data_IF_931988328930
#
_entry.id   IF_931988328930
#
_cell.length_a   1.000
_cell.length_b   1.000
_cell.length_c   1.000
_cell.angle_alpha   90.00
_cell.angle_beta   90.00
_cell.angle_gamma   90.00
#
_symmetry.space_group_name_H-M   'P 1'
#
loop_
_entity.id
_entity.type
_entity.pdbx_description
1 polymer ?
#
# COMPACT_ATOMS: atom_id res chain seq x y z
N UNK A 1 22.06 -4.60 -8.83
CA UNK A 1 21.20 -5.42 -8.85
C UNK A 1 20.14 -4.25 -8.16
N UNK A 2 20.08 -3.99 -6.76
CA UNK A 2 19.00 -2.51 -6.06
C UNK A 2 19.10 -1.70 -7.12
N UNK A 3 20.03 -1.23 -7.41
CA UNK A 3 19.34 0.52 -8.39
C UNK A 3 18.87 -0.30 -9.57
N UNK A 4 18.73 -1.25 -10.49
CA UNK A 4 17.39 -2.23 -11.36
C UNK A 4 16.07 -1.88 -10.89
N UNK A 5 16.24 -2.55 -9.52
CA UNK A 5 15.16 -2.68 -8.96
C UNK A 5 14.32 -1.15 -8.63
N UNK A 6 14.73 -0.28 -8.01
CA UNK A 6 14.53 0.79 -7.87
C UNK A 6 14.09 1.28 -8.61
N UNK A 7 14.78 1.46 -10.27
CA UNK A 7 14.39 1.64 -11.28
C UNK A 7 13.20 1.20 -11.71
N UNK A 8 12.98 -0.42 -12.02
CA UNK A 8 11.89 -0.65 -12.20
C UNK A 8 10.41 -0.30 -11.34
N UNK A 9 10.86 -0.23 -10.12
CA UNK A 9 9.83 0.35 -8.98
C UNK A 9 9.03 1.40 -9.60
N UNK A 10 10.20 2.37 -9.99
CA UNK A 10 9.77 3.96 -10.15
C UNK A 10 9.00 3.93 -11.80
N UNK A 11 9.56 3.24 -12.82
CA UNK A 11 8.85 2.89 -13.91
C UNK A 11 7.26 2.25 -13.86
N UNK A 12 7.00 1.00 -12.67
CA UNK A 12 5.51 0.90 -12.23
C UNK A 12 4.80 1.78 -11.96
N UNK A 13 5.45 2.80 -10.89
CA UNK A 13 4.46 3.12 -10.35
C UNK A 13 4.17 4.80 -10.72
N UNK A 14 5.03 5.28 -12.34
CA UNK A 14 4.50 6.09 -12.92
C UNK A 14 3.65 5.28 -14.04
N UNK A 15 3.70 4.01 -14.41
CA UNK A 15 2.83 3.83 -15.31
C UNK A 15 1.63 3.19 -14.64
N UNK A 16 1.54 2.93 -13.41
CA UNK A 16 -0.04 3.01 -12.49
C UNK A 16 -0.44 4.45 -12.23
N UNK A 17 0.34 5.06 -12.32
CA UNK A 17 -0.29 6.61 -11.95
C UNK A 17 -1.15 7.73 -13.39
N UNK A 18 -0.47 6.75 -14.65
CA UNK A 18 -1.41 7.39 -15.57
C UNK A 18 -2.77 7.39 -16.02
N UNK A 19 -3.24 6.16 -15.40
CA UNK A 19 -4.80 6.02 -15.16
C UNK A 19 -5.40 7.26 -14.60
N UNK A 20 -4.73 7.53 -13.41
CA UNK A 20 -5.65 8.73 -12.48
C UNK A 20 -4.67 9.89 -12.68
N UNK A 21 -3.79 10.39 -13.95
CA UNK A 21 -3.87 11.74 -14.57
C UNK A 21 -4.76 11.88 -15.74
N UNK A 22 -4.77 11.03 -16.52
CA UNK A 22 -5.68 11.01 -17.91
C UNK A 22 -7.29 10.93 -17.50
N UNK A 23 -7.74 10.12 -16.27
CA UNK A 23 -8.90 10.47 -16.02
C UNK A 23 -9.30 11.61 -14.96
N UNK A 24 -8.63 12.13 -14.68
CA UNK A 24 -8.71 13.18 -13.46
C UNK A 24 -9.27 14.74 -14.28
N UNK A 25 -10.73 15.26 -13.86
CA UNK A 25 -11.20 16.34 -14.82
C UNK A 25 -11.49 17.15 -13.29
N UNK A 26 -12.18 17.99 -13.69
CA UNK A 26 -12.86 19.23 -13.16
C UNK A 26 -14.01 18.96 -13.28
N UNK A 27 -15.12 18.75 -11.75
CA UNK A 27 -16.58 18.46 -11.88
C UNK A 27 -17.12 19.20 -11.53
N UNK A 28 -18.11 19.63 -11.93
CA UNK A 28 -19.14 21.09 -11.83
C UNK A 28 -20.65 19.91 -11.71
N UNK A 29 -20.98 20.84 -10.17
CA UNK A 29 -21.98 20.03 -9.61
C UNK A 29 -22.87 21.43 -9.41
N UNK A 30 -24.10 21.44 -9.66
CA UNK A 30 -24.75 22.41 -9.78
C UNK A 30 -26.08 22.59 -8.39
N UNK A 31 -26.05 22.73 -6.90
CA UNK A 31 -26.65 22.62 -5.84
C UNK A 31 -27.88 23.58 -5.76
N UNK A 32 -27.85 24.56 -6.28
CA UNK A 32 -29.11 25.47 -6.91
C UNK A 32 -28.56 26.57 -8.06
N UNK A 33 -29.44 27.24 -8.54
CA UNK A 33 -29.09 28.40 -9.06
C UNK A 33 -27.68 29.35 -9.46
N UNK A 34 -27.47 29.97 -8.53
CA UNK A 34 -26.64 30.62 -8.07
C UNK A 34 -25.14 29.88 -7.18
N UNK A 35 -25.47 28.68 -6.67
CA UNK A 35 -24.27 27.76 -6.14
C UNK A 35 -23.67 26.73 -7.01
N UNK A 36 -22.25 26.48 -7.31
CA UNK A 36 -21.96 25.82 -8.34
C UNK A 36 -20.60 25.21 -7.38
N UNK A 37 -20.60 23.76 -7.33
CA UNK A 37 -19.30 23.40 -6.15
C UNK A 37 -18.26 22.91 -7.75
N UNK A 38 -17.03 22.94 -7.53
CA UNK A 38 -15.70 22.91 -8.44
C UNK A 38 -15.12 21.71 -7.81
N UNK A 39 -14.92 20.56 -8.31
CA UNK A 39 -13.79 19.57 -7.12
C UNK A 39 -13.31 19.11 -8.26
N UNK A 40 -12.16 18.22 -8.41
CA UNK A 40 -11.21 17.15 -9.04
C UNK A 40 -11.94 15.92 -8.61
N UNK A 41 -12.16 15.17 -10.29
CA UNK A 41 -12.73 14.13 -9.74
C UNK A 41 -11.95 13.15 -10.75
N UNK A 42 -11.39 11.77 -10.23
CA UNK A 42 -10.93 10.80 -11.26
C UNK A 42 -11.02 9.83 -12.04
N UNK A 43 -12.50 9.61 -12.50
CA UNK A 43 -13.38 8.63 -12.96
C UNK A 43 -14.29 9.83 -14.21
N UNK A 44 -14.10 10.02 -15.05
CA UNK A 44 -14.93 10.38 -16.56
C UNK A 44 -16.18 9.76 -16.33
N UNK A 45 -17.36 10.05 -16.59
CA UNK A 45 -18.21 9.22 -16.70
C UNK A 45 -18.62 8.54 -17.85
N UNK A 46 -18.10 9.27 -18.96
CA UNK A 46 -17.69 8.17 -20.12
C UNK A 46 -17.07 7.25 -20.26
N UNK A 47 -16.36 6.87 -19.35
CA UNK A 47 -15.58 5.55 -19.45
C UNK A 47 -16.37 4.20 -18.64
N UNK A 48 -17.89 4.98 -17.73
CA UNK A 48 -18.55 4.07 -17.23
C UNK A 48 -18.52 3.44 -15.84
N UNK A 49 -19.61 3.92 -15.23
CA UNK A 49 -19.33 2.86 -13.74
C UNK A 49 -18.26 1.89 -13.35
N UNK A 50 -18.38 0.83 -14.47
CA UNK A 50 -17.60 -0.39 -14.28
C UNK A 50 -15.93 0.37 -14.45
N UNK A 51 -15.35 1.09 -14.85
CA UNK A 51 -14.14 1.68 -15.20
C UNK A 51 -13.79 2.32 -13.62
N UNK A 52 -15.05 2.75 -13.23
CA UNK A 52 -14.71 3.27 -11.74
C UNK A 52 -14.93 2.64 -10.24
N UNK A 53 -15.09 1.54 -10.43
CA UNK A 53 -15.23 -0.45 -9.65
C UNK A 53 -13.99 -0.61 -9.84
N UNK A 54 -13.60 -0.92 -11.21
CA UNK A 54 -12.65 -1.42 -11.52
C UNK A 54 -11.23 -0.83 -11.02
N UNK A 55 -11.48 0.45 -11.14
CA UNK A 55 -9.98 1.00 -10.36
C UNK A 55 -10.13 1.08 -8.97
N UNK A 56 -11.13 1.42 -8.39
CA UNK A 56 -11.27 1.33 -6.97
C UNK A 56 -10.82 0.08 -6.25
N UNK A 57 -11.42 -1.04 -6.56
CA UNK A 57 -10.92 -2.55 -6.76
C UNK A 57 -9.14 -2.31 -6.73
N UNK A 58 -8.43 -2.56 -8.09
CA UNK A 58 -7.37 -2.56 -8.18
C UNK A 58 -6.88 -1.52 -7.40
N UNK A 59 -7.08 -0.47 -7.34
CA UNK A 59 -6.11 0.53 -6.09
C UNK A 59 -6.17 -0.32 -4.73
N UNK A 60 -6.87 -0.48 -4.28
CA UNK A 60 -7.57 -1.15 -2.61
C UNK A 60 -6.33 -2.57 -3.09
N UNK A 61 -6.34 -3.59 -3.79
CA UNK A 61 -5.35 -5.07 -4.32
C UNK A 61 -4.20 -4.65 -4.40
N UNK A 62 -3.61 -3.59 -5.14
CA UNK A 62 -2.12 -3.36 -5.67
C UNK A 62 -1.94 -2.14 -4.80
N UNK A 63 -1.99 -1.54 -3.98
CA UNK A 63 -1.22 -0.67 -3.25
C UNK A 63 -1.47 -0.86 -2.04
N UNK A 64 -2.70 -1.78 -1.38
CA UNK A 64 -3.08 -1.98 -0.32
C UNK A 64 -3.24 -3.00 0.60
N UNK A 65 -3.65 -4.39 -0.55
CA UNK A 65 -4.13 -5.54 0.40
C UNK A 65 -3.08 -6.41 0.22
N UNK A 66 -2.63 -6.54 -1.08
CA UNK A 66 -1.20 -7.33 -1.30
C UNK A 66 0.13 -7.13 -0.93
N UNK A 67 0.70 -6.06 -1.20
CA UNK A 67 1.97 -5.43 -0.57
C UNK A 67 1.90 -5.25 1.22
N UNK A 68 1.07 -5.41 1.75
CA UNK A 68 0.33 -5.53 3.40
C UNK A 68 0.62 -7.11 3.75
N UNK A 69 -0.31 -7.86 3.03
CA UNK A 69 -0.26 -9.07 3.19
C UNK A 69 1.45 -9.74 2.28
N UNK A 70 2.09 -9.99 1.64
CA UNK A 70 3.30 -9.99 1.08
C UNK A 70 4.39 -10.03 2.20
N UNK A 71 4.43 -8.26 2.45
CA UNK A 71 5.13 -7.82 3.56
C UNK A 71 5.21 -8.02 4.61
N UNK A 72 4.43 -8.44 5.52
CA UNK A 72 3.28 -8.75 6.61
C UNK A 72 3.68 -10.63 6.80
N UNK A 73 3.32 -11.23 5.74
CA UNK A 73 3.77 -12.50 5.97
C UNK A 73 5.47 -12.50 5.94
N UNK A 74 6.33 -12.45 4.97
CA UNK A 74 7.68 -12.50 4.80
C UNK A 74 8.83 -11.63 6.44
N UNK A 75 7.88 -11.09 6.69
CA UNK A 75 8.60 -10.60 8.04
C UNK A 75 8.02 -11.11 9.32
N UNK A 76 6.87 -11.37 9.15
CA UNK A 76 6.59 -12.53 10.50
C UNK A 76 7.00 -13.75 10.23
N UNK A 77 8.03 -14.54 9.06
CA UNK A 77 8.23 -15.74 8.86
C UNK A 77 10.29 -15.20 9.45
N UNK A 78 10.55 -14.19 9.03
CA UNK A 78 11.59 -13.35 9.56
C UNK A 78 11.53 -13.33 10.87
N UNK A 79 10.92 -12.98 11.27
CA UNK A 79 11.07 -12.88 12.83
C UNK A 79 10.93 -14.33 13.77
N UNK A 80 9.87 -14.95 13.07
CA UNK A 80 9.86 -16.22 13.71
C UNK A 80 11.23 -16.80 13.73
N UNK A 81 12.07 -17.30 12.29
CA UNK A 81 12.74 -17.97 12.22
C UNK A 81 14.26 -17.26 13.26
N UNK A 82 14.00 -16.12 13.16
CA UNK A 82 14.95 -15.18 14.16
C UNK A 82 14.88 -15.47 15.43
N UNK A 83 13.66 -15.53 15.80
CA UNK A 83 13.78 -16.08 17.55
C UNK A 83 13.64 -17.57 17.83
N UNK A 84 13.32 -18.11 16.23
CA UNK A 84 13.82 -19.52 16.64
C UNK A 84 15.37 -20.52 16.02
N UNK A 85 15.89 -19.24 15.77
CA UNK A 85 17.88 -19.55 15.48
C UNK A 85 18.01 -19.19 16.58
N UNK A 86 17.74 -18.06 17.44
CA UNK A 86 18.24 -17.39 18.38
C UNK A 86 18.35 -18.46 20.01
N UNK A 87 17.44 -19.42 19.71
CA UNK A 87 17.16 -20.34 20.85
C UNK A 87 18.11 -21.52 21.00
N UNK A 88 18.45 -22.05 19.54
CA UNK A 88 19.53 -22.84 19.17
C UNK A 88 20.63 -22.84 19.21
N UNK A 89 21.67 -21.23 19.44
CA UNK A 89 22.29 -20.88 19.73
C UNK A 89 23.48 -21.44 20.86
N UNK A 90 24.46 -22.39 20.84
CA UNK A 90 25.11 -22.63 22.43
C UNK A 90 26.22 -22.31 21.98
N UNK A 91 26.75 -21.79 22.50
CA UNK A 91 28.13 -20.45 22.84
C UNK A 91 28.70 -19.89 22.02
N UNK A 92 28.47 -19.29 21.64
CA UNK A 92 29.40 -18.48 20.58
C UNK A 92 29.35 -16.89 20.52
N UNK A 93 30.24 -15.85 20.14
CA UNK A 93 31.33 -14.82 19.23
C UNK A 93 29.72 -13.72 20.07
N UNK A 94 29.75 -12.69 20.76
CA UNK A 94 29.37 -11.47 21.32
C UNK A 94 29.15 -10.76 20.11
N UNK A 95 29.43 -10.54 18.91
CA UNK A 95 29.29 -10.13 17.83
C UNK A 95 28.30 -10.64 16.94
N UNK A 96 27.87 -11.92 16.79
CA UNK A 96 27.03 -12.66 16.23
C UNK A 96 25.26 -12.41 16.52
N UNK A 97 25.63 -12.34 18.45
CA UNK A 97 24.51 -12.27 19.35
C UNK A 97 24.08 -10.40 18.66
N UNK A 98 24.93 -9.56 18.57
CA UNK A 98 24.84 -7.96 18.45
C UNK A 98 23.82 -8.15 16.76
N UNK A 99 24.60 -8.59 15.64
CA UNK A 99 23.57 -8.68 14.27
C UNK A 99 22.68 -9.24 14.59
N UNK A 100 22.08 -10.30 15.42
CA UNK A 100 20.70 -10.79 15.30
C UNK A 100 19.76 -9.86 16.01
N UNK A 101 20.12 -9.68 16.84
CA UNK A 101 19.26 -8.13 17.51
C UNK A 101 18.97 -7.31 16.62
N UNK A 102 20.08 -6.75 16.12
CA UNK A 102 19.85 -5.70 14.85
C UNK A 102 18.72 -6.06 13.78
N UNK A 103 19.09 -7.10 13.34
CA UNK A 103 18.42 -7.99 12.20
C UNK A 103 16.46 -7.74 12.86
N UNK A 104 16.88 -8.57 13.88
CA UNK A 104 15.35 -8.46 14.64
C UNK A 104 14.68 -7.10 14.73
N UNK A 105 15.69 -6.14 15.48
CA UNK A 105 14.71 -4.50 15.57
C UNK A 105 14.36 -3.85 14.44
N UNK A 106 15.26 -3.95 13.25
CA UNK A 106 14.58 -3.81 11.64
C UNK A 106 13.33 -4.69 11.54
N UNK A 107 12.85 -5.81 11.68
CA UNK A 107 12.07 -6.54 11.01
C UNK A 107 10.69 -5.85 12.46
N UNK A 108 10.78 -5.82 13.71
CA UNK A 108 9.63 -5.59 13.99
C UNK A 108 9.54 -4.21 13.72
N UNK A 109 10.46 -3.24 12.96
CA UNK A 109 9.89 -1.82 13.86
C UNK A 109 8.86 -1.81 11.71
N UNK A 110 9.82 -2.51 11.04
CA UNK A 110 8.99 -2.63 9.70
C UNK A 110 7.55 -3.04 9.53
N UNK A 111 7.62 -4.09 10.68
CA UNK A 111 5.83 -4.69 11.15
C UNK A 111 5.25 -3.56 11.60
N UNK A 112 5.54 -2.65 12.87
CA UNK A 112 5.11 -2.00 13.54
C UNK A 112 4.33 -0.87 12.27
N UNK A 113 5.13 -0.41 11.10
CA UNK A 113 4.81 0.47 9.83
C UNK A 113 3.97 -0.18 9.42
N UNK A 114 3.73 -1.92 8.73
CA UNK A 114 3.27 -2.45 8.27
C UNK A 114 1.48 -2.21 8.73
N UNK A 115 1.81 -2.27 10.08
CA UNK A 115 0.93 -2.33 10.76
C UNK A 115 -0.04 -0.91 11.08
N UNK A 116 0.45 0.14 11.14
CA UNK A 116 0.18 1.27 10.80
C UNK A 116 -0.20 1.66 9.71
N UNK A 117 0.22 1.27 8.58
CA UNK A 117 -0.18 1.72 7.48
C UNK A 117 -1.58 0.61 7.53
N UNK A 118 -1.40 -0.39 7.80
CA UNK A 118 -3.08 -1.27 7.39
C UNK A 118 -3.98 0.00 8.34
N UNK A 119 -3.77 0.21 9.28
CA UNK A 119 -5.05 0.58 10.42
C UNK A 119 -5.38 2.08 9.75
N UNK A 120 -4.61 2.94 9.41
CA UNK A 120 -4.33 4.97 8.97
C UNK A 120 -5.26 4.38 7.47
N UNK A 121 -4.57 3.29 6.60
CA UNK A 121 -5.94 3.54 5.18
C UNK A 121 -6.46 2.51 4.81
N UNK A 122 -7.09 1.78 6.39
CA UNK A 122 -8.31 0.84 5.67
C UNK A 122 -9.40 1.82 5.56
N UNK A 123 -9.97 2.72 6.60
CA UNK A 123 -11.01 3.61 6.34
C UNK A 123 -11.50 4.21 5.28
N UNK A 124 -10.22 4.61 4.26
CA UNK A 124 -9.99 5.23 3.23
C UNK A 124 -10.40 4.40 1.91
N UNK A 125 -10.04 3.10 2.09
CA UNK A 125 -10.52 2.64 1.00
C UNK A 125 -11.80 1.56 1.32
N UNK A 126 -12.04 1.07 2.72
CA UNK A 126 -12.98 0.76 2.68
C UNK A 126 -14.26 1.41 1.91
N UNK A 127 -13.96 3.00 2.34
CA UNK A 127 -15.15 3.94 1.77
C UNK A 127 -15.48 4.08 0.92
N UNK A 128 -14.20 4.19 0.17
CA UNK A 128 -14.09 4.15 -1.22
C UNK A 128 -14.88 2.94 -2.08
N UNK A 129 -14.46 1.74 -2.08
CA UNK A 129 -15.11 0.69 -2.02
C UNK A 129 -16.70 0.37 -1.33
N UNK A 130 -17.14 0.79 -0.70
CA UNK A 130 -18.62 0.62 0.33
C UNK A 130 -19.41 1.83 -0.76
N UNK A 131 -18.72 3.35 -1.25
CA UNK A 131 -18.91 4.12 -2.43
C UNK A 131 -19.41 4.04 -3.87
N UNK A 132 -18.51 3.08 -4.41
CA UNK A 132 -18.98 2.48 -5.65
C UNK A 132 -19.29 0.95 -6.13
N UNK A 133 -19.32 0.45 -4.51
CA UNK A 133 -20.42 -1.16 -5.14
C UNK A 133 -21.76 -0.91 -3.90
N UNK A 134 -21.96 0.02 -3.54
CA UNK A 134 -23.35 0.57 -3.14
C UNK A 134 -24.10 0.67 -4.73
#
# INVERSE_FOLDING_TARGET
MTIATAVFIWLMAIAFAVPAIVGSHIKTVMINKDVSFYFCYPFPEEWGPQYARGMVLGKFLIYYAVPLFIIGIFYALIARHLIHSAKHVPGEMQGTVRQIKARRKVAVTVLAFVVIFGICFLPSHLFMLWFYYK
#
